data_IF_742953480313
#
_entry.id   IF_742953480313
#
_cell.length_a   1.000
_cell.length_b   1.000
_cell.length_c   1.000
_cell.angle_alpha   90.00
_cell.angle_beta   90.00
_cell.angle_gamma   90.00
#
_symmetry.space_group_name_H-M   'P 1'
#
loop_
_entity.id
_entity.type
_entity.pdbx_description
1 polymer ?
#
# COMPACT_ATOMS: atom_id res chain seq x y z
N UNK A 1 -2.06 -20.71 -8.01
CA UNK A 1 -1.38 -19.52 -7.71
C UNK A 1 -2.09 -18.65 -7.21
N UNK A 2 -1.03 -18.22 -5.46
CA UNK A 2 -1.48 -17.50 -4.57
C UNK A 2 -1.70 -16.06 -4.68
N UNK A 3 -2.45 -15.40 -5.88
CA UNK A 3 -2.73 -13.94 -6.39
C UNK A 3 -2.18 -13.28 -5.23
N UNK A 4 -1.07 -12.77 -5.46
CA UNK A 4 -0.32 -11.61 -4.65
C UNK A 4 -1.11 -10.43 -4.31
N UNK A 5 -1.30 -10.07 -3.08
CA UNK A 5 -2.09 -8.55 -3.24
C UNK A 5 -0.63 -7.87 -3.55
N UNK A 6 -0.87 -6.71 -4.11
CA UNK A 6 -0.56 -5.42 -4.42
C UNK A 6 -0.18 -4.38 -3.79
N UNK A 7 0.77 -3.78 -3.41
CA UNK A 7 0.91 -2.54 -2.19
C UNK A 7 0.59 -1.52 -3.16
N UNK A 8 -0.60 -0.85 -2.67
CA UNK A 8 -1.10 0.38 -3.34
C UNK A 8 0.65 1.24 -3.12
N UNK A 9 0.55 2.40 -3.96
CA UNK A 9 1.97 3.13 -3.88
C UNK A 9 1.32 4.50 -4.66
N UNK A 10 0.02 4.53 -4.89
CA UNK A 10 -0.20 6.21 -5.21
C UNK A 10 -1.77 6.50 -4.76
N UNK A 11 -1.85 7.42 -4.57
CA UNK A 11 -2.71 8.02 -3.99
C UNK A 11 -4.23 7.76 -4.37
N UNK A 12 -4.67 7.10 -5.48
CA UNK A 12 -5.69 6.77 -6.30
C UNK A 12 -5.91 5.12 -5.60
N UNK A 13 -4.73 4.80 -5.97
CA UNK A 13 -4.90 3.38 -5.74
C UNK A 13 -4.57 2.94 -3.91
N UNK A 14 -4.26 3.71 -3.16
CA UNK A 14 -4.86 4.15 -1.64
C UNK A 14 -6.43 4.02 -1.55
N UNK A 15 -7.10 5.19 -1.81
CA UNK A 15 -8.49 5.55 -2.04
C UNK A 15 -9.19 4.24 -2.97
N UNK A 16 -8.88 3.86 -3.92
CA UNK A 16 -9.65 2.74 -4.69
C UNK A 16 -9.76 1.46 -3.44
N UNK A 17 -7.97 1.20 -2.82
CA UNK A 17 -7.93 0.29 -2.03
C UNK A 17 -8.87 0.51 -0.95
N UNK A 18 -9.14 1.67 -0.63
CA UNK A 18 -9.86 1.77 1.02
C UNK A 18 -11.21 1.55 0.80
N UNK A 19 -11.86 1.95 -0.39
CA UNK A 19 -13.31 2.42 -0.97
C UNK A 19 -13.79 0.80 -1.27
N UNK A 20 -12.94 0.00 -1.60
CA UNK A 20 -13.37 -1.56 -1.88
C UNK A 20 -13.42 -2.47 -0.87
N UNK A 21 -12.80 -2.24 0.04
CA UNK A 21 -12.70 -1.96 2.19
C UNK A 21 -13.89 -1.67 2.81
N UNK A 22 -14.72 -0.61 2.19
CA UNK A 22 -15.51 0.46 3.34
C UNK A 22 -14.56 0.65 4.48
N UNK A 23 -13.56 1.19 3.80
CA UNK A 23 -12.58 2.42 5.10
C UNK A 23 -12.49 3.45 4.39
N UNK A 24 -12.74 4.69 5.67
CA UNK A 24 -12.37 5.88 5.15
C UNK A 24 -11.49 6.32 5.70
N UNK A 25 -10.49 7.00 4.80
CA UNK A 25 -9.14 7.35 5.27
C UNK A 25 -9.51 9.00 5.30
N UNK A 26 -8.85 9.66 6.34
CA UNK A 26 -8.97 10.88 6.72
C UNK A 26 -8.40 11.82 5.79
N UNK A 27 -8.46 12.90 5.12
CA UNK A 27 -7.25 13.73 4.85
C UNK A 27 -5.93 13.52 5.26
N UNK A 28 -6.24 14.16 6.84
CA UNK A 28 -4.90 14.13 7.25
C UNK A 28 -4.33 12.94 7.66
N UNK A 29 -5.03 12.09 7.50
CA UNK A 29 -4.15 10.85 7.93
C UNK A 29 -3.57 10.25 6.62
N UNK A 30 -3.96 10.97 5.58
CA UNK A 30 -2.94 10.56 3.98
C UNK A 30 -1.61 10.44 3.93
N UNK A 31 -1.07 11.61 4.03
CA UNK A 31 0.20 11.25 4.04
C UNK A 31 0.76 10.29 5.11
N UNK A 32 0.61 10.00 5.96
CA UNK A 32 1.32 9.11 7.05
C UNK A 32 0.62 7.49 6.42
N UNK A 33 -0.38 7.14 5.66
CA UNK A 33 -0.62 6.26 4.87
C UNK A 33 0.06 5.79 3.94
N UNK A 34 0.47 6.77 3.11
CA UNK A 34 1.30 6.50 1.86
C UNK A 34 2.72 6.44 2.46
N UNK A 35 3.23 7.03 3.42
CA UNK A 35 4.51 6.85 4.35
C UNK A 35 4.83 5.27 4.77
N UNK A 36 3.34 4.67 5.29
CA UNK A 36 3.54 3.13 5.73
C UNK A 36 3.53 2.25 4.56
N UNK A 37 2.95 2.35 3.65
CA UNK A 37 2.96 1.82 2.25
C UNK A 37 3.66 1.51 1.63
N UNK A 38 4.75 2.77 1.86
CA UNK A 38 5.91 2.46 1.27
C UNK A 38 7.02 2.17 1.97
N UNK A 39 6.93 2.33 3.15
CA UNK A 39 8.06 1.01 3.91
C UNK A 39 7.49 -0.13 3.70
N UNK A 40 6.69 -0.40 3.92
CA UNK A 40 5.91 -1.79 3.69
C UNK A 40 6.14 -2.29 2.14
N UNK A 41 6.12 -1.48 1.05
CA UNK A 41 6.56 -2.15 0.16
C UNK A 41 8.04 -2.50 -0.22
N UNK A 42 8.79 -1.82 0.58
CA UNK A 42 10.15 -1.88 0.41
C UNK A 42 10.81 -2.96 1.11
N UNK A 43 10.11 -3.39 2.17
CA UNK A 43 10.07 -4.27 3.05
C UNK A 43 9.86 -5.77 2.38
N UNK A 44 8.85 -5.41 1.42
CA UNK A 44 7.92 -6.53 0.58
C UNK A 44 9.43 -7.34 -0.16
N UNK A 45 9.62 -5.96 -0.88
CA UNK A 45 10.60 -6.58 -1.90
C UNK A 45 11.76 -6.95 -1.14
N UNK A 46 12.80 -6.67 -0.06
CA UNK A 46 13.39 -7.30 0.33
C UNK A 46 13.18 -8.51 1.11
N UNK A 47 11.86 -9.23 1.53
CA UNK A 47 11.30 -10.27 1.89
C UNK A 47 11.68 -11.16 0.44
N UNK A 48 11.14 -11.14 -0.65
CA UNK A 48 11.13 -11.54 -1.99
C UNK A 48 12.50 -11.63 -2.83
N UNK A 49 13.40 -11.05 -1.96
CA UNK A 49 14.75 -11.42 -2.76
C UNK A 49 14.89 -10.29 -3.96
N UNK A 50 14.00 -9.33 -4.35
CA UNK A 50 14.01 -8.65 -5.69
C UNK A 50 14.52 -7.41 -5.35
N UNK A 51 15.46 -7.08 -4.01
CA UNK A 51 15.99 -6.13 -3.65
C UNK A 51 17.47 -6.60 -4.17
N UNK A 52 18.23 -5.75 -5.18
CA UNK A 52 19.76 -5.81 -5.59
C UNK A 52 20.69 -5.01 -4.76
#
# INVERSE_FOLDING_TARGET
MSDRPAIPLTLEEVARAADQRGLVVAPACMAGVMTNLALLARHAETLRGTTK
#
